data_IF_761763170019
#
_entry.id   IF_761763170019
#
_cell.length_a   1.000
_cell.length_b   1.000
_cell.length_c   1.000
_cell.angle_alpha   90.00
_cell.angle_beta   90.00
_cell.angle_gamma   90.00
#
_symmetry.space_group_name_H-M   'P 1'
#
loop_
_entity.id
_entity.type
_entity.pdbx_description
1 polymer ?
#
# COMPACT_ATOMS: atom_id res chain seq x y z
N UNK A 1 -13.02 2.35 14.98
CA UNK A 1 -11.91 2.21 14.57
C UNK A 1 -10.72 1.30 15.89
N UNK A 2 -10.17 0.45 15.20
CA UNK A 2 -8.92 -0.62 16.19
C UNK A 2 -8.55 0.45 16.73
N UNK A 3 -7.02 0.99 16.33
CA UNK A 3 -5.95 1.65 16.69
C UNK A 3 -6.77 2.72 17.40
N UNK A 4 -7.27 3.07 17.89
CA UNK A 4 -7.80 4.26 18.98
C UNK A 4 -8.08 3.90 20.31
N UNK A 5 -8.04 1.95 20.36
CA UNK A 5 -8.08 1.80 21.68
C UNK A 5 -6.65 1.17 22.14
N UNK A 6 -5.81 1.39 21.47
CA UNK A 6 -4.58 0.82 21.57
C UNK A 6 -4.16 2.07 22.75
N UNK A 7 -3.07 1.05 23.74
CA UNK A 7 -2.69 1.95 24.64
C UNK A 7 -1.45 2.99 24.31
N UNK A 8 -1.52 4.17 24.65
CA UNK A 8 -0.45 5.28 24.10
C UNK A 8 0.83 4.30 24.79
N UNK A 9 1.96 4.91 23.73
CA UNK A 9 3.35 4.39 23.51
C UNK A 9 3.84 5.15 25.41
N UNK A 10 4.70 4.64 26.19
CA UNK A 10 5.02 4.87 27.30
C UNK A 10 5.78 6.13 27.12
N UNK A 11 5.53 7.22 28.54
CA UNK A 11 6.07 8.15 28.93
C UNK A 11 7.82 8.63 28.54
N UNK A 12 8.26 7.28 28.92
CA UNK A 12 10.03 7.00 28.80
C UNK A 12 10.17 7.12 27.34
N UNK A 13 9.50 6.44 25.97
CA UNK A 13 9.45 6.36 24.67
C UNK A 13 8.97 7.97 24.07
N UNK A 14 7.99 8.66 24.93
CA UNK A 14 7.41 9.88 24.33
C UNK A 14 8.65 11.08 24.60
N UNK A 15 9.46 10.78 25.86
CA UNK A 15 9.92 11.77 26.07
C UNK A 15 11.57 12.30 25.16
N UNK A 16 11.81 11.63 24.27
CA UNK A 16 13.03 10.95 23.82
C UNK A 16 12.69 11.96 22.08
N UNK A 17 11.22 12.26 22.17
CA UNK A 17 10.98 12.92 20.43
C UNK A 17 11.09 14.34 20.54
N UNK A 18 11.97 14.67 19.72
CA UNK A 18 12.45 16.67 19.78
C UNK A 18 11.36 17.14 19.89
N UNK A 19 11.21 18.12 20.38
CA UNK A 19 9.81 19.33 20.29
C UNK A 19 9.93 19.58 18.92
N UNK A 20 8.67 20.31 18.36
CA UNK A 20 8.52 20.53 16.85
C UNK A 20 9.45 21.62 16.48
N UNK A 21 10.31 22.71 17.43
CA UNK A 21 10.95 23.37 17.21
C UNK A 21 12.61 22.97 16.96
N UNK A 22 12.75 22.04 17.44
CA UNK A 22 13.98 21.13 17.42
C UNK A 22 13.76 19.80 15.87
N UNK A 23 12.92 19.49 16.11
CA UNK A 23 12.79 18.57 14.78
C UNK A 23 13.01 19.02 13.15
N UNK A 24 13.98 17.97 13.40
CA UNK A 24 14.38 17.78 11.43
C UNK A 24 13.12 17.32 10.56
N UNK A 25 12.92 18.08 9.46
CA UNK A 25 12.59 17.10 7.87
C UNK A 25 13.45 17.03 7.18
N UNK A 26 13.19 16.16 6.42
CA UNK A 26 14.05 15.37 5.07
C UNK A 26 13.11 15.37 3.89
N UNK A 27 14.23 15.67 2.79
CA UNK A 27 13.35 15.75 1.35
C UNK A 27 13.16 14.26 0.60
N UNK A 28 11.97 13.89 -0.12
CA UNK A 28 11.82 13.12 -0.77
C UNK A 28 13.14 12.27 -1.61
N UNK A 29 13.66 12.92 -2.02
CA UNK A 29 15.33 13.16 -2.56
C UNK A 29 16.42 11.94 -1.54
N UNK A 30 16.43 12.81 -0.75
CA UNK A 30 17.26 12.23 0.58
C UNK A 30 16.96 10.96 0.69
N UNK A 31 15.80 10.63 1.59
CA UNK A 31 15.01 9.80 1.94
C UNK A 31 15.38 8.70 1.28
N UNK A 32 14.80 8.44 -0.01
CA UNK A 32 15.07 7.60 -1.29
C UNK A 32 16.30 7.50 -1.50
N UNK A 33 17.63 8.73 -1.29
CA UNK A 33 18.89 8.22 -1.66
C UNK A 33 19.72 7.20 -0.57
N UNK A 34 18.76 7.90 0.33
CA UNK A 34 19.40 6.83 2.00
C UNK A 34 19.40 6.20 1.73
N UNK A 35 17.91 5.37 1.94
CA UNK A 35 17.53 4.11 2.59
C UNK A 35 17.36 2.92 0.79
N UNK A 36 17.19 4.00 0.15
CA UNK A 36 16.84 3.38 -1.32
C UNK A 36 15.67 2.48 -1.63
N UNK A 37 15.21 1.48 -2.23
CA UNK A 37 14.05 0.87 -2.26
C UNK A 37 13.31 1.11 -3.61
N UNK A 38 12.21 0.02 -3.48
CA UNK A 38 10.99 0.47 -4.47
C UNK A 38 9.74 0.92 -3.95
N UNK A 39 8.56 1.03 -4.56
CA UNK A 39 7.44 1.89 -3.69
C UNK A 39 6.44 0.13 -4.14
N UNK A 40 6.54 -0.94 -2.89
CA UNK A 40 6.14 -2.22 -3.03
C UNK A 40 4.56 -1.90 -2.57
N UNK A 41 3.69 -1.58 -1.87
CA UNK A 41 2.18 -1.47 -1.52
C UNK A 41 2.19 0.13 -1.70
N UNK A 42 1.26 0.84 -1.23
CA UNK A 42 0.90 2.23 -1.40
C UNK A 42 1.24 2.65 -0.10
N UNK A 43 2.50 3.67 -0.31
CA UNK A 43 2.86 4.14 0.40
C UNK A 43 3.84 3.34 1.51
N UNK A 44 4.14 2.35 1.05
CA UNK A 44 5.46 1.36 1.95
C UNK A 44 6.18 1.06 0.73
N UNK A 45 7.42 1.33 0.89
CA UNK A 45 8.66 1.05 0.11
C UNK A 45 9.34 -0.34 0.89
N UNK A 46 10.06 -1.07 -0.19
CA UNK A 46 10.92 -2.34 0.26
C UNK A 46 12.02 -2.27 -0.32
N UNK A 47 13.26 -2.39 0.30
CA UNK A 47 14.61 -2.23 -0.08
C UNK A 47 14.61 -4.17 -0.71
N UNK A 48 14.61 -4.79 -1.97
CA UNK A 48 14.92 -6.16 -2.26
C UNK A 48 16.16 -5.92 -1.76
N UNK A 49 16.75 -7.86 -0.87
CA UNK A 49 17.80 -8.29 -1.17
C UNK A 49 19.22 -8.05 -2.76
N UNK A 50 18.48 -8.20 -3.75
CA UNK A 50 18.82 -8.46 -5.08
C UNK A 50 19.64 -6.75 -5.04
N UNK A 51 19.04 -5.99 -4.33
CA UNK A 51 19.34 -3.99 -4.42
C UNK A 51 20.67 -4.07 -3.58
N UNK A 52 21.10 -5.40 -2.69
CA UNK A 52 22.24 -5.17 -1.36
C UNK A 52 22.08 -4.67 -0.15
N UNK A 53 22.63 -4.41 0.40
CA UNK A 53 22.75 -3.93 1.96
C UNK A 53 21.96 -3.32 2.41
N UNK A 54 20.77 -3.12 3.18
CA UNK A 54 19.67 -2.14 3.75
C UNK A 54 20.37 -1.77 4.64
N UNK A 55 20.29 -0.38 5.46
CA UNK A 55 20.42 0.07 6.36
C UNK A 55 19.65 0.28 7.26
N UNK A 56 18.26 -0.42 6.69
CA UNK A 56 16.70 -0.68 7.83
C UNK A 56 16.98 -2.66 7.69
N UNK A 57 16.75 -3.12 8.86
CA UNK A 57 17.26 -4.14 9.03
C UNK A 57 15.49 -4.83 8.49
N UNK A 58 14.60 -4.29 8.75
CA UNK A 58 13.55 -4.67 8.22
C UNK A 58 13.28 -4.22 6.38
N UNK A 59 14.16 -4.26 5.84
CA UNK A 59 14.27 -3.76 4.86
C UNK A 59 12.76 -2.87 3.99
N UNK A 60 12.23 -2.37 5.11
CA UNK A 60 10.76 -1.53 4.87
C UNK A 60 10.87 -0.26 5.82
N UNK A 61 10.16 1.09 4.54
CA UNK A 61 9.78 2.15 5.61
C UNK A 61 8.80 2.83 4.85
N UNK A 62 7.62 3.32 5.14
CA UNK A 62 6.69 3.89 5.06
C UNK A 62 6.91 5.78 4.55
N UNK A 63 6.22 5.76 2.98
CA UNK A 63 6.04 7.38 2.70
C UNK A 63 4.57 7.76 3.04
N UNK A 64 4.64 8.76 3.94
CA UNK A 64 3.15 8.73 3.75
C UNK A 64 2.75 10.42 3.32
N UNK A 65 1.75 10.37 2.75
CA UNK A 65 0.76 12.33 3.00
C UNK A 65 -0.53 12.14 3.34
N UNK A 66 -0.31 13.02 4.55
CA UNK A 66 -1.39 13.24 5.35
C UNK A 66 -2.12 14.53 4.85
N UNK A 67 -2.39 15.00 3.62
CA UNK A 67 -3.27 15.36 2.60
C UNK A 67 -4.91 14.86 2.29
N UNK A 68 -4.68 13.50 2.13
CA UNK A 68 -5.75 12.97 1.87
C UNK A 68 -5.73 11.56 2.37
N UNK A 69 -5.14 11.36 3.73
CA UNK A 69 -4.86 10.25 4.57
C UNK A 69 -5.41 10.91 6.01
N UNK A 70 -7.03 10.72 6.41
CA UNK A 70 -7.21 11.70 7.41
C UNK A 70 -6.65 10.97 8.73
N UNK A 71 -6.42 9.63 8.91
CA UNK A 71 -6.14 8.75 10.34
C UNK A 71 -4.99 8.33 10.11
N UNK A 72 -4.07 9.21 9.84
CA UNK A 72 -2.48 8.77 9.39
C UNK A 72 -2.37 9.42 11.38
N UNK A 73 -1.16 8.85 11.85
CA UNK A 73 -0.56 9.43 12.92
C UNK A 73 -0.63 10.75 13.44
N UNK A 74 -1.45 11.08 14.15
CA UNK A 74 -1.26 12.93 14.57
C UNK A 74 -0.44 13.41 14.93
N UNK A 75 0.76 12.46 15.40
CA UNK A 75 2.09 13.61 15.37
C UNK A 75 2.65 12.22 16.19
N UNK A 76 4.14 12.17 15.83
CA UNK A 76 5.62 11.70 16.23
C UNK A 76 4.76 10.46 18.05
N UNK A 77 5.01 9.22 17.59
CA UNK A 77 4.90 8.08 18.77
C UNK A 77 3.17 8.18 18.98
N UNK A 78 2.03 8.58 18.00
CA UNK A 78 0.84 8.30 18.02
C UNK A 78 0.75 6.81 17.17
N UNK A 79 -0.58 6.60 17.32
CA UNK A 79 -0.91 5.52 16.69
C UNK A 79 -1.85 6.04 15.68
N UNK A 80 -2.00 5.14 14.33
CA UNK A 80 -3.25 5.54 13.14
C UNK A 80 -3.21 4.62 12.35
N UNK A 81 -4.03 4.91 10.88
CA UNK A 81 -4.12 3.95 10.04
C UNK A 81 -3.74 4.51 8.56
N UNK A 82 -3.89 3.99 7.56
CA UNK A 82 -3.67 4.01 6.32
C UNK A 82 -5.27 3.15 5.50
N UNK A 83 -5.18 4.29 4.88
CA UNK A 83 -6.67 3.88 4.10
C UNK A 83 -6.24 3.21 2.42
N UNK A 84 -5.80 1.94 2.18
CA UNK A 84 -5.53 1.35 0.88
C UNK A 84 -6.94 0.69 0.18
N UNK A 85 -6.86 0.30 -0.92
CA UNK A 85 -7.68 -0.61 -1.49
C UNK A 85 -7.33 -2.09 -1.88
N UNK A 86 -6.20 -2.19 -1.91
CA UNK A 86 -5.21 -3.31 -2.15
C UNK A 86 -3.72 -3.35 -1.11
N UNK A 87 -3.73 -4.70 -1.34
CA UNK A 87 -2.19 -5.27 -0.60
C UNK A 87 -1.64 -5.82 -1.80
N UNK A 88 -0.37 -5.39 -1.73
CA UNK A 88 0.54 -6.53 -2.83
C UNK A 88 0.73 -7.66 -1.32
N UNK A 89 1.90 -8.37 -2.45
CA UNK A 89 2.07 -9.85 -1.72
C UNK A 89 2.87 -9.16 -0.88
N UNK A 90 2.66 -10.11 0.62
CA UNK A 90 4.25 -9.98 1.79
C UNK A 90 5.53 -9.81 0.95
N UNK A 91 6.41 -8.78 1.46
CA UNK A 91 7.88 -9.39 0.47
C UNK A 91 8.55 -10.65 1.13
N UNK A 92 8.14 -10.83 2.29
CA UNK A 92 8.50 -12.40 2.60
C UNK A 92 7.78 -13.66 1.80
N UNK A 93 6.55 -13.73 1.63
CA UNK A 93 6.25 -14.50 0.52
C UNK A 93 7.33 -14.78 -1.27
N UNK A 94 7.93 -13.15 -1.32
CA UNK A 94 8.80 -13.30 -2.27
C UNK A 94 10.49 -13.54 -2.16
N UNK A 95 11.14 -12.78 -1.03
CA UNK A 95 12.29 -13.11 -1.12
C UNK A 95 12.66 -13.87 -0.12
N UNK A 96 11.48 -14.38 0.99
CA UNK A 96 11.90 -15.21 1.98
C UNK A 96 12.23 -14.67 3.35
N UNK A 97 13.19 -15.29 4.34
CA UNK A 97 13.93 -14.68 5.28
C UNK A 97 14.20 -13.56 4.98
N UNK A 98 15.21 -13.29 4.21
CA UNK A 98 16.16 -12.49 3.35
C UNK A 98 15.36 -11.01 3.33
N UNK A 99 13.71 -11.33 3.04
CA UNK A 99 12.79 -10.06 3.26
C UNK A 99 13.19 -9.08 4.60
N UNK A 100 13.62 -10.07 5.76
CA UNK A 100 13.19 -9.05 6.61
C UNK A 100 11.87 -9.32 7.67
N UNK A 101 11.62 -8.99 8.40
CA UNK A 101 10.22 -8.57 8.97
C UNK A 101 9.53 -7.01 8.33
N UNK A 102 9.10 -7.36 7.46
CA UNK A 102 9.01 -6.32 6.68
C UNK A 102 7.79 -5.40 7.35
N UNK A 103 7.03 -5.86 8.22
CA UNK A 103 5.89 -5.29 8.88
C UNK A 103 5.75 -4.76 10.51
N UNK A 104 7.04 -5.39 10.98
CA UNK A 104 7.18 -5.72 12.16
C UNK A 104 8.93 -4.15 12.16
N UNK A 105 8.35 -3.28 13.56
CA UNK A 105 9.25 -2.39 13.57
C UNK A 105 9.89 -1.18 12.77
N UNK A 106 8.91 -1.07 11.79
CA UNK A 106 9.01 -0.43 10.23
C UNK A 106 9.18 1.50 10.60
N UNK A 107 9.84 2.06 10.26
CA UNK A 107 9.76 3.79 10.44
C UNK A 107 8.96 4.37 9.32
N UNK A 108 8.05 4.76 9.99
CA UNK A 108 7.27 5.85 9.33
C UNK A 108 7.40 7.23 8.68
N UNK A 109 7.33 7.78 8.16
CA UNK A 109 7.80 9.09 7.14
C UNK A 109 6.41 9.84 7.09
N UNK A 110 5.88 11.00 7.04
CA UNK A 110 4.94 11.49 6.85
C UNK A 110 4.79 13.22 6.54
N UNK A 111 4.81 13.74 5.13
CA UNK A 111 4.65 15.05 4.94
C UNK A 111 3.01 15.08 5.03
N UNK A 112 3.04 16.84 4.89
CA UNK A 112 1.98 17.38 4.89
C UNK A 112 0.87 17.32 6.07
N UNK A 113 1.25 16.44 6.69
CA UNK A 113 0.32 15.99 8.18
C UNK A 113 -0.01 17.43 8.87
N UNK A 114 -1.17 17.72 10.15
CA UNK A 114 -1.08 19.10 10.78
C UNK A 114 0.49 19.09 11.74
N UNK A 115 0.72 17.81 11.84
CA UNK A 115 2.33 18.14 12.75
C UNK A 115 3.68 18.52 11.92
N UNK A 116 3.44 17.74 10.78
CA UNK A 116 4.59 18.57 9.62
C UNK A 116 4.54 20.12 9.38
N UNK A 117 3.12 20.47 9.41
CA UNK A 117 3.17 22.13 9.18
C UNK A 117 3.42 22.54 10.50
N UNK A 118 3.80 21.91 11.85
CA UNK A 118 3.72 23.01 12.73
C UNK A 118 4.92 23.23 12.73
N UNK A 119 5.86 22.39 12.57
CA UNK A 119 7.54 22.74 12.46
C UNK A 119 8.03 24.03 12.20
N UNK A 120 8.26 24.30 13.14
CA UNK A 120 8.77 26.18 12.78
C UNK A 120 10.12 25.37 11.93
N UNK A 121 10.34 26.43 10.99
CA UNK A 121 11.37 25.92 9.83
C UNK A 121 12.73 26.62 10.44
N UNK A 122 13.66 26.57 10.94
CA UNK A 122 14.86 27.39 10.61
C UNK A 122 15.72 27.50 9.51
N UNK A 123 15.57 26.84 8.10
CA UNK A 123 16.03 26.41 7.08
C UNK A 123 16.17 27.41 6.04
N UNK A 124 14.81 28.45 6.38
CA UNK A 124 14.75 28.72 5.24
C UNK A 124 15.63 30.47 4.82
N UNK A 125 16.36 30.88 5.59
CA UNK A 125 17.49 31.92 5.70
C UNK A 125 18.64 31.52 5.75
N UNK A 126 19.08 30.46 5.43
CA UNK A 126 20.64 30.33 4.85
C UNK A 126 20.49 29.89 3.60
N UNK A 127 19.60 29.57 2.87
CA UNK A 127 19.27 29.68 1.24
C UNK A 127 19.19 30.80 0.65
N UNK A 128 20.25 32.22 1.31
CA UNK A 128 20.07 33.65 0.94
C UNK A 128 20.54 33.38 -0.32
N UNK A 129 20.08 33.92 -0.97
CA UNK A 129 20.47 34.19 -2.56
C UNK A 129 20.75 33.09 -3.76
N UNK A 130 20.69 31.96 -3.60
CA UNK A 130 20.66 31.36 -4.68
C UNK A 130 19.05 30.43 -5.40
N UNK A 131 18.52 30.95 -5.73
CA UNK A 131 17.57 30.51 -6.90
C UNK A 131 18.60 29.82 -7.95
N UNK A 132 18.53 28.01 -7.76
CA UNK A 132 19.08 27.30 -8.79
C UNK A 132 18.86 27.89 -10.04
N UNK A 133 19.62 28.52 -10.83
CA UNK A 133 19.76 28.72 -12.25
C UNK A 133 19.33 27.70 -12.61
N UNK A 134 17.86 28.10 -13.51
CA UNK A 134 17.30 27.23 -15.47
C UNK A 134 15.92 26.61 -14.45
N UNK A 135 15.36 26.29 -13.31
CA UNK A 135 13.56 25.84 -13.46
C UNK A 135 12.70 26.73 -12.59
N UNK A 136 12.18 27.31 -13.67
CA UNK A 136 10.49 28.52 -13.03
C UNK A 136 9.64 27.30 -13.10
N UNK A 137 9.50 27.28 -11.66
CA UNK A 137 8.36 26.27 -11.80
C UNK A 137 8.15 24.91 -10.41
N UNK A 138 7.51 25.58 -9.13
CA UNK A 138 6.78 24.26 -8.67
C UNK A 138 8.02 22.81 -8.32
N UNK A 139 8.43 22.98 -7.00
CA UNK A 139 8.81 22.43 -6.47
C UNK A 139 9.32 23.10 -4.93
N UNK A 140 8.07 23.43 -3.58
CA UNK A 140 8.83 23.27 -2.64
C UNK A 140 8.86 21.42 -2.16
N UNK A 141 10.30 21.15 -2.30
CA UNK A 141 10.91 19.83 -2.11
C UNK A 141 9.67 19.41 -0.77
N UNK A 142 8.73 18.06 -1.69
CA UNK A 142 7.95 17.89 -0.44
C UNK A 142 9.02 16.83 1.07
N UNK A 143 8.46 17.75 1.91
CA UNK A 143 9.18 17.60 3.25
C UNK A 143 8.91 16.40 4.14
N UNK A 144 9.15 15.47 4.71
CA UNK A 144 8.88 14.54 5.50
C UNK A 144 9.47 14.61 7.00
N UNK A 145 8.58 14.19 7.82
CA UNK A 145 9.01 14.08 9.30
C UNK A 145 8.72 12.65 9.73
N UNK A 146 10.27 12.17 10.44
CA UNK A 146 10.01 10.81 10.71
C UNK A 146 9.17 10.96 12.20
N UNK A 147 7.94 10.07 12.08
CA UNK A 147 6.90 9.83 13.40
C UNK A 147 7.71 9.02 14.36
N UNK A 148 8.31 7.95 14.02
CA UNK A 148 8.84 6.55 14.62
C UNK A 148 8.73 5.90 13.79
N UNK A 149 8.55 4.54 15.15
CA UNK A 149 8.62 2.86 14.15
C UNK A 149 7.00 2.28 14.63
N UNK A 150 6.78 1.38 13.74
CA UNK A 150 5.72 1.30 13.73
C UNK A 150 5.34 -0.13 13.03
N UNK A 151 4.39 -1.36 13.76
CA UNK A 151 4.25 -2.54 13.41
C UNK A 151 2.67 -2.61 13.11
N UNK A 152 2.87 -3.74 12.11
CA UNK A 152 1.13 -3.96 11.77
C UNK A 152 0.75 -5.35 12.31
N UNK A 153 0.39 -5.07 14.32
CA UNK A 153 0.39 -6.04 14.99
C UNK A 153 -1.47 -6.93 14.87
N UNK A 154 -1.75 -6.57 13.84
CA UNK A 154 -3.24 -6.69 13.89
C UNK A 154 -3.67 -7.43 11.84
N UNK A 155 -4.24 -7.86 11.55
CA UNK A 155 -4.53 -8.11 10.15
C UNK A 155 -5.65 -6.71 10.00
N UNK A 156 -5.34 -6.17 8.59
CA UNK A 156 -6.23 -5.12 8.30
C UNK A 156 -7.69 -5.29 8.32
N UNK A 157 -8.31 -4.06 8.52
CA UNK A 157 -9.63 -4.42 8.50
C UNK A 157 -10.89 -3.76 7.30
N UNK A 158 -11.12 -4.79 6.83
CA UNK A 158 -11.62 -4.49 5.07
C UNK A 158 -13.42 -3.93 5.88
N UNK A 159 -13.63 -2.29 5.49
CA UNK A 159 -14.46 -1.73 5.35
C UNK A 159 -15.66 -1.97 4.42
N UNK A 160 -16.96 -2.43 5.47
CA UNK A 160 -18.37 -2.59 4.90
C UNK A 160 -18.49 -1.33 3.97
N UNK A 161 -19.94 -1.22 3.75
CA UNK A 161 -20.65 -0.28 2.44
C UNK A 161 -20.95 0.79 3.78
N UNK A 162 -21.41 0.89 4.62
CA UNK A 162 -21.73 1.95 5.92
C UNK A 162 -20.56 2.50 5.93
N UNK A 163 -19.56 1.88 6.41
CA UNK A 163 -17.84 2.90 7.23
C UNK A 163 -17.60 3.10 6.08
N UNK A 164 -17.87 2.44 4.80
CA UNK A 164 -16.65 3.49 4.02
C UNK A 164 -17.76 4.67 3.25
N UNK A 165 -18.93 4.64 3.41
CA UNK A 165 -19.42 6.06 3.48
C UNK A 165 -19.58 7.30 4.31
N UNK A 166 -20.03 6.37 5.84
CA UNK A 166 -19.83 7.32 7.03
C UNK A 166 -18.06 7.70 7.56
N UNK A 167 -17.43 6.45 7.48
CA UNK A 167 -16.04 7.08 8.05
C UNK A 167 -15.06 7.53 7.29
N UNK A 168 -15.13 7.25 5.88
CA UNK A 168 -13.88 7.86 4.67
C UNK A 168 -14.52 9.20 3.95
N UNK A 169 -14.02 10.58 4.09
CA UNK A 169 -14.07 11.63 3.78
C UNK A 169 -14.63 11.54 2.10
N UNK A 170 -14.85 12.42 1.07
CA UNK A 170 -15.12 12.10 0.03
C UNK A 170 -13.80 12.45 -1.01
N UNK A 171 -13.10 13.22 -0.51
CA UNK A 171 -11.74 13.86 -0.81
C UNK A 171 -11.03 12.68 -1.12
N UNK A 172 -10.90 11.95 -0.12
CA UNK A 172 -10.02 10.77 0.48
C UNK A 172 -10.56 9.93 -0.29
N UNK A 173 -11.80 9.19 -0.77
CA UNK A 173 -12.54 8.69 -1.68
C UNK A 173 -11.93 9.02 -3.20
N UNK A 174 -11.96 10.30 -3.64
CA UNK A 174 -12.06 11.13 -4.82
C UNK A 174 -10.06 10.93 -5.29
N UNK A 175 -9.40 11.09 -4.28
CA UNK A 175 -7.84 10.66 -4.36
C UNK A 175 -7.61 9.11 -4.69
N UNK A 176 -8.43 8.57 -4.06
CA UNK A 176 -7.54 6.85 -3.77
C UNK A 176 -8.25 6.61 -5.86
N UNK A 177 -9.50 7.20 -5.93
CA UNK A 177 -9.85 6.69 -6.85
C UNK A 177 -9.35 7.21 -8.16
N UNK A 178 -8.73 8.46 -8.13
CA UNK A 178 -7.54 9.13 -9.06
C UNK A 178 -6.14 7.97 -9.25
N UNK A 179 -5.58 7.52 -8.02
CA UNK A 179 -4.63 6.97 -8.26
C UNK A 179 -4.71 5.68 -8.36
N UNK A 180 -6.07 5.15 -8.30
CA UNK A 180 -6.21 3.53 -8.96
C UNK A 180 -6.68 3.43 -10.58
N UNK A 181 -7.41 4.86 -10.96
CA UNK A 181 -7.31 5.01 -12.16
C UNK A 181 -6.22 5.40 -13.15
N UNK A 182 -5.27 6.10 -12.53
CA UNK A 182 -3.97 6.61 -13.16
C UNK A 182 -3.32 5.36 -14.08
N UNK A 183 -2.84 6.21 -15.56
CA UNK A 183 -1.99 5.50 -16.05
C UNK A 183 -0.43 5.16 -15.83
N UNK A 184 -0.35 3.93 -16.02
CA UNK A 184 1.45 3.62 -15.45
C UNK A 184 1.59 3.14 -14.07
N UNK A 185 0.22 2.99 -13.59
CA UNK A 185 0.07 2.30 -12.02
C UNK A 185 0.90 0.86 -12.24
N UNK A 186 0.92 0.31 -10.91
CA UNK A 186 2.13 -0.80 -11.00
C UNK A 186 0.84 -2.01 -10.93
N UNK A 187 1.91 -2.72 -11.96
CA UNK A 187 1.02 -4.13 -12.57
C UNK A 187 -0.06 -4.73 -11.96
N UNK A 188 0.62 -4.99 -10.27
CA UNK A 188 -0.18 -5.72 -9.25
C UNK A 188 -1.25 -4.89 -8.91
N UNK A 189 -1.45 -3.71 -8.94
CA UNK A 189 -3.02 -3.09 -9.09
C UNK A 189 -3.53 -3.36 -9.78
N UNK A 190 -3.18 -3.35 -11.11
CA UNK A 190 -3.77 -3.72 -12.45
C UNK A 190 -4.70 -5.27 -12.42
N UNK A 191 -3.76 -6.23 -12.20
CA UNK A 191 -4.23 -7.35 -11.95
C UNK A 191 -5.33 -7.63 -10.66
N UNK A 192 -4.98 -6.68 -9.58
CA UNK A 192 -5.89 -6.37 -7.98
C UNK A 192 -7.40 -6.05 -8.65
N UNK A 193 -7.32 -4.66 -9.62
CA UNK A 193 -8.54 -4.42 -9.86
C UNK A 193 -9.27 -5.46 -11.58
N UNK A 194 -8.84 -5.71 -12.33
CA UNK A 194 -8.80 -7.28 -12.83
C UNK A 194 -9.31 -7.79 -12.30
N UNK A 195 -8.99 -9.17 -11.22
CA UNK A 195 -9.69 -9.91 -10.42
C UNK A 195 -11.19 -9.35 -9.48
N UNK A 196 -11.28 -8.04 -9.49
CA UNK A 196 -12.26 -7.04 -8.22
C UNK A 196 -13.30 -6.83 -9.36
N UNK A 197 -13.14 -6.36 -10.29
CA UNK A 197 -14.04 -5.81 -11.24
C UNK A 197 -14.55 -7.19 -12.25
N UNK A 198 -13.39 -7.55 -13.15
CA UNK A 198 -14.18 -8.86 -13.99
C UNK A 198 -13.71 -10.18 -13.09
N UNK A 199 -14.71 -10.33 -12.21
CA UNK A 199 -14.27 -11.68 -11.74
C UNK A 199 -13.95 -13.05 -12.84
N UNK A 200 -12.69 -13.58 -12.63
CA UNK A 200 -12.32 -14.91 -13.35
C UNK A 200 -13.28 -15.96 -13.63
N UNK A 201 -13.48 -16.31 -14.90
CA UNK A 201 -14.38 -17.53 -14.67
C UNK A 201 -14.16 -18.44 -14.21
N UNK A 202 -15.26 -19.42 -13.53
CA UNK A 202 -14.88 -20.46 -12.84
C UNK A 202 -14.94 -21.58 -13.78
N UNK A 203 -14.53 -22.48 -13.23
CA UNK A 203 -14.01 -24.52 -14.15
C UNK A 203 -15.21 -24.82 -13.59
N UNK A 204 -16.20 -24.93 -14.34
CA UNK A 204 -17.55 -25.61 -14.23
C UNK A 204 -17.08 -27.24 -15.04
N UNK A 205 -16.89 -27.74 -14.16
CA UNK A 205 -17.13 -29.65 -14.68
C UNK A 205 -18.54 -29.58 -14.56
N UNK A 206 -18.78 -30.59 -16.23
CA UNK A 206 -20.04 -30.68 -16.28
C UNK A 206 -21.17 -32.00 -15.29
N UNK A 207 -21.55 -31.91 -15.21
CA UNK A 207 -21.94 -32.82 -13.28
C UNK A 207 -22.34 -34.09 -14.17
N UNK A 208 -21.88 -34.46 -15.11
CA UNK A 208 -22.36 -36.10 -15.40
C UNK A 208 -21.25 -36.98 -14.56
N UNK A 209 -20.15 -36.81 -14.17
CA UNK A 209 -19.55 -37.51 -13.39
C UNK A 209 -19.97 -37.85 -11.47
N UNK A 210 -21.02 -36.58 -11.43
CA UNK A 210 -21.82 -37.43 -10.14
C UNK A 210 -22.54 -38.35 -10.19
N UNK A 211 -23.30 -38.70 -11.41
CA UNK A 211 -24.68 -39.48 -11.51
C UNK A 211 -24.33 -40.81 -11.85
N UNK A 212 -23.04 -41.48 -12.32
CA UNK A 212 -22.61 -42.90 -12.53
C UNK A 212 -22.29 -43.56 -11.32
N UNK A 213 -22.05 -42.98 -10.65
CA UNK A 213 -21.84 -44.01 -8.90
C UNK A 213 -22.03 -45.68 -8.90
N UNK A 214 -22.86 -46.16 -9.90
CA UNK A 214 -23.53 -47.63 -10.53
C UNK A 214 -22.98 -47.89 -11.93
N UNK A 215 -21.06 -48.00 -11.78
CA UNK A 215 -20.64 -49.01 -13.26
C UNK A 215 -20.27 -49.38 -12.82
N UNK A 216 -20.22 -51.12 -12.70
CA UNK A 216 -19.20 -52.25 -13.34
C UNK A 216 -18.20 -51.57 -14.29
N UNK A 217 -17.00 -52.30 -13.77
CA UNK A 217 -15.46 -52.32 -14.75
C UNK A 217 -15.84 -52.40 -16.12
N UNK A 218 -15.77 -51.42 -16.89
CA UNK A 218 -15.71 -51.25 -18.01
C UNK A 218 -15.00 -49.80 -18.91
N UNK A 219 -14.36 -50.09 -19.59
CA UNK A 219 -12.95 -49.35 -20.00
C UNK A 219 -13.42 -48.25 -20.78
N UNK A 220 -14.18 -48.21 -22.02
CA UNK A 220 -14.72 -47.67 -22.69
C UNK A 220 -15.74 -46.41 -22.01
N UNK A 221 -16.12 -46.75 -21.09
CA UNK A 221 -16.44 -45.46 -20.09
C UNK A 221 -15.69 -44.52 -19.41
N UNK A 222 -14.40 -45.08 -19.02
CA UNK A 222 -12.86 -44.03 -18.64
C UNK A 222 -12.77 -43.42 -19.95
N UNK A 223 -12.58 -43.81 -21.55
CA UNK A 223 -11.99 -42.82 -22.28
C UNK A 223 -12.80 -41.21 -22.70
N UNK A 224 -14.54 -42.29 -22.31
CA UNK A 224 -15.15 -41.32 -22.59
C UNK A 224 -15.22 -39.93 -21.90
N UNK A 225 -15.37 -40.54 -20.42
CA UNK A 225 -15.03 -39.36 -19.44
C UNK A 225 -13.83 -38.35 -19.23
N UNK A 226 -12.63 -39.19 -19.76
CA UNK A 226 -11.46 -38.20 -19.87
C UNK A 226 -11.54 -37.53 -20.99
N UNK A 227 -12.47 -38.03 -22.63
CA UNK A 227 -12.63 -36.65 -23.60
C UNK A 227 -13.04 -35.85 -22.94
N UNK A 228 -14.49 -36.19 -22.22
CA UNK A 228 -14.69 -34.69 -21.62
C UNK A 228 -14.46 -34.00 -20.89
N UNK A 229 -13.47 -34.49 -19.51
CA UNK A 229 -12.85 -33.62 -19.19
C UNK A 229 -11.88 -32.62 -20.07
N UNK A 230 -11.20 -33.26 -20.81
CA UNK A 230 -10.48 -32.94 -21.94
C UNK A 230 -10.78 -31.49 -22.62
N UNK A 231 -11.85 -31.96 -23.15
CA UNK A 231 -12.97 -30.36 -23.71
C UNK A 231 -13.18 -29.59 -22.98
N UNK A 232 -13.70 -29.97 -21.40
CA UNK A 232 -14.24 -29.26 -20.27
C UNK A 232 -12.97 -28.06 -20.50
N UNK A 233 -11.97 -28.81 -20.00
CA UNK A 233 -10.66 -27.96 -19.51
C UNK A 233 -10.06 -27.24 -20.38
N UNK A 234 -10.12 -27.70 -22.01
CA UNK A 234 -9.68 -26.96 -23.13
C UNK A 234 -10.65 -25.57 -23.62
N UNK A 235 -11.95 -25.81 -22.83
CA UNK A 235 -13.14 -24.60 -23.18
C UNK A 235 -13.19 -23.72 -22.23
N UNK A 236 -12.50 -23.90 -20.74
CA UNK A 236 -12.00 -22.82 -19.76
C UNK A 236 -11.18 -22.37 -20.33
N UNK A 237 -9.70 -22.71 -20.46
CA UNK A 237 -8.59 -22.11 -21.31
C UNK A 237 -8.64 -21.05 -22.29
N UNK A 238 -9.59 -21.44 -22.92
CA UNK A 238 -10.28 -20.22 -24.13
C UNK A 238 -10.88 -19.43 -23.56
N UNK A 239 -11.96 -19.65 -22.52
CA UNK A 239 -12.72 -18.88 -21.51
C UNK A 239 -11.23 -17.79 -20.64
N UNK A 240 -10.40 -18.44 -20.14
CA UNK A 240 -9.74 -17.40 -19.65
C UNK A 240 -8.75 -16.62 -20.56
N UNK A 241 -8.38 -17.29 -21.32
CA UNK A 241 -7.46 -16.43 -22.47
C UNK A 241 -8.34 -15.26 -22.65
N UNK A 242 -9.15 -15.36 -23.11
CA UNK A 242 -10.18 -14.05 -23.39
C UNK A 242 -11.00 -13.81 -22.28
N UNK A 243 -10.85 -13.50 -21.34
CA UNK A 243 -11.38 -12.88 -20.16
C UNK A 243 -9.71 -11.72 -19.59
N UNK A 244 -9.16 -12.67 -19.67
CA UNK A 244 -7.65 -12.20 -19.76
C UNK A 244 -7.39 -10.81 -20.53
N UNK A 245 -7.51 -11.08 -21.66
CA UNK A 245 -7.72 -10.07 -22.65
C UNK A 245 -8.79 -8.92 -22.80
N UNK A 246 -10.00 -9.10 -22.33
CA UNK A 246 -11.18 -8.41 -22.33
C UNK A 246 -11.03 -7.78 -20.73
N UNK A 247 -10.79 -8.12 -19.95
CA UNK A 247 -10.68 -7.49 -18.71
C UNK A 247 -9.47 -6.38 -18.68
N UNK A 248 -8.36 -7.10 -19.38
CA UNK A 248 -6.85 -6.37 -19.29
C UNK A 248 -7.08 -4.58 -20.12
N UNK A 249 -8.04 -5.23 -20.95
CA UNK A 249 -8.19 -3.38 -21.97
C UNK A 249 -9.21 -3.25 -21.44
N UNK A 250 -10.43 -3.60 -20.51
CA UNK A 250 -11.38 -2.39 -19.61
C UNK A 250 -10.53 -2.35 -18.70
N UNK A 251 -9.97 -2.67 -17.96
CA UNK A 251 -8.77 -2.04 -16.90
C UNK A 251 -8.04 -0.76 -17.72
N UNK A 252 -7.61 -1.00 -18.56
CA UNK A 252 -6.65 0.30 -19.39
C UNK A 252 -7.60 1.44 -19.72
N UNK A 253 -9.04 0.91 -19.53
CA UNK A 253 -10.00 2.15 -20.43
C UNK A 253 -10.51 2.75 -18.72
N UNK A 254 -9.87 2.32 -17.50
CA UNK A 254 -10.57 2.70 -16.38
C UNK A 254 -10.46 4.00 -16.05
N UNK A 255 -11.96 4.39 -15.40
CA UNK A 255 -11.56 6.12 -15.33
C UNK A 255 -12.09 5.95 -13.85
N UNK A 256 -11.54 7.37 -13.29
CA UNK A 256 -12.19 7.29 -11.70
C UNK A 256 -13.50 7.55 -11.56
N UNK A 257 -14.75 7.91 -12.16
CA UNK A 257 -16.22 7.97 -12.30
C UNK A 257 -16.43 6.34 -11.83
N UNK A 258 -15.67 5.72 -12.40
CA UNK A 258 -15.76 3.52 -12.94
C UNK A 258 -15.70 3.32 -10.97
N UNK A 259 -14.53 3.65 -10.31
CA UNK A 259 -13.85 3.30 -9.16
C UNK A 259 -15.10 4.17 -7.97
N UNK A 260 -15.34 5.40 -8.60
CA UNK A 260 -16.37 5.82 -7.67
C UNK A 260 -17.16 5.73 -7.87
N UNK A 261 -17.90 5.04 -8.75
CA UNK A 261 -19.30 4.01 -8.95
C UNK A 261 -19.14 2.51 -8.54
N UNK A 262 -18.30 1.99 -8.42
CA UNK A 262 -17.46 0.60 -7.48
C UNK A 262 -17.63 1.13 -5.91
N UNK A 263 -17.28 1.98 -5.30
CA UNK A 263 -17.32 2.71 -3.63
C UNK A 263 -18.94 2.53 -3.62
N UNK A 264 -19.82 3.28 -4.36
CA UNK A 264 -21.07 3.26 -4.11
C UNK A 264 -21.78 1.86 -4.13
N UNK A 265 -21.21 1.44 -5.04
CA UNK A 265 -22.26 -0.55 -5.06
C UNK A 265 -22.22 -1.54 -3.89
N UNK A 266 -23.68 -1.46 -3.87
CA UNK A 266 -23.51 -2.71 -2.60
C UNK A 266 -22.61 -4.06 -2.51
N UNK A 267 -22.36 -4.98 -1.39
CA UNK A 267 -21.34 -5.72 -1.71
C UNK A 267 -22.22 -6.61 -1.97
N UNK A 268 -23.41 -7.06 -2.00
CA UNK A 268 -24.20 -8.38 -2.78
C UNK A 268 -24.46 -8.14 -4.53
N UNK A 269 -23.67 -7.32 -4.59
CA UNK A 269 -23.69 -7.08 -6.35
C UNK A 269 -23.05 -7.76 -6.87
N UNK A 270 -23.29 -7.62 -8.03
CA UNK A 270 -21.79 -8.55 -8.93
C UNK A 270 -21.63 -7.86 -10.32
N UNK A 271 -20.33 -7.48 -10.14
CA UNK A 271 -19.35 -7.91 -9.27
C UNK A 271 -19.50 -6.92 -7.69
N UNK A 272 -19.09 -7.24 -6.73
CA UNK A 272 -19.37 -6.71 -5.66
C UNK A 272 -18.50 -5.51 -5.46
N UNK A 273 -19.14 -4.70 -4.64
CA UNK A 273 -18.60 -2.99 -4.42
C UNK A 273 -17.71 -3.24 -4.11
N UNK A 274 -16.29 -2.18 -4.52
CA UNK A 274 -15.15 -1.84 -4.29
C UNK A 274 -14.80 -1.30 -2.60
N UNK A 275 -13.89 -1.95 -1.72
CA UNK A 275 -14.11 -1.36 -0.33
C UNK A 275 -12.76 -1.28 -0.27
N UNK A 276 -12.34 0.09 1.17
CA UNK A 276 -10.76 0.20 1.27
C UNK A 276 -10.84 -0.75 2.78
N UNK A 277 -9.73 -0.76 3.15
CA UNK A 277 -9.12 -1.33 4.32
C UNK A 277 -7.84 -0.23 5.22
N UNK A 278 -8.88 -0.86 6.42
CA UNK A 278 -7.64 -0.13 7.36
C UNK A 278 -6.16 -0.77 8.08
N UNK A 279 -5.23 -0.54 7.08
CA UNK A 279 -3.71 -1.00 7.61
C UNK A 279 -3.35 0.29 8.71
N UNK A 280 -3.53 -0.50 10.06
CA UNK A 280 -3.04 -0.13 11.11
C UNK A 280 -2.25 0.10 11.42
N UNK A 281 -1.29 1.29 12.32
CA UNK A 281 -0.30 1.69 12.26
C UNK A 281 0.07 1.43 13.86
N UNK A 282 0.57 0.47 14.55
CA UNK A 282 0.73 1.14 15.74
C UNK A 282 1.90 1.33 16.16
N UNK A 283 2.29 2.82 16.44
CA UNK A 283 3.48 2.95 17.06
C UNK A 283 4.10 2.01 18.12
N UNK A 284 5.13 1.39 18.11
CA UNK A 284 5.80 0.71 18.95
C UNK A 284 6.95 1.66 19.42
N UNK A 285 7.71 2.40 18.93
CA UNK A 285 8.66 3.11 19.79
C UNK A 285 9.42 4.54 18.83
N UNK A 286 10.23 5.07 18.86
CA UNK A 286 11.02 6.27 18.61
C UNK A 286 12.42 6.04 18.56
N UNK A 287 13.09 5.66 17.54
CA UNK A 287 14.25 5.52 17.15
C UNK A 287 15.18 6.43 17.30
N UNK A 288 15.77 6.94 18.33
CA UNK A 288 16.70 7.87 18.36
C UNK A 288 17.89 8.37 17.37
N UNK A 289 18.32 6.54 17.47
CA UNK A 289 19.66 6.36 16.91
C UNK A 289 19.90 6.52 15.79
N UNK A 290 18.46 6.07 14.93
CA UNK A 290 18.34 6.32 13.43
C UNK A 290 18.18 7.55 13.31
N UNK A 291 17.01 8.37 13.93
CA UNK A 291 16.51 9.74 13.43
C UNK A 291 18.13 10.20 13.44
N UNK A 292 19.02 10.15 14.74
CA UNK A 292 20.56 11.51 14.87
C UNK A 292 20.65 10.59 13.68
N UNK A 293 21.11 9.49 13.05
CA UNK A 293 21.90 9.18 11.32
C UNK A 293 20.91 10.32 10.42
N UNK A 294 20.14 9.55 10.44
CA UNK A 294 19.57 10.86 9.11
C UNK A 294 19.85 12.05 9.37
N UNK A 295 19.56 12.99 10.46
CA UNK A 295 20.16 14.28 10.43
C UNK A 295 21.75 14.42 10.10
N UNK A 296 22.17 13.39 10.68
CA UNK A 296 23.87 13.43 10.53
C UNK A 296 24.22 13.43 8.90
N UNK A 297 23.64 12.60 8.35
CA UNK A 297 23.74 12.17 6.77
C UNK A 297 23.27 13.20 5.57
N UNK A 298 21.74 13.47 6.32
CA UNK A 298 21.21 14.78 5.56
C UNK A 298 22.28 16.22 5.24
N UNK A 299 22.80 16.28 6.83
CA UNK A 299 23.74 17.51 7.16
C UNK A 299 25.00 17.16 6.43
N UNK A 300 25.52 16.26 5.99
CA UNK A 300 26.84 15.81 5.45
C UNK A 300 26.33 16.16 4.19
N UNK A 301 25.28 15.20 3.35
CA UNK A 301 25.00 15.45 1.79
C UNK A 301 25.29 16.97 1.62
N UNK A 302 24.34 17.88 2.60
CA UNK A 302 24.22 19.26 2.18
C UNK A 302 25.53 20.04 2.38
N UNK A 303 26.42 19.40 2.85
CA UNK A 303 27.62 20.08 3.00
C UNK A 303 28.47 19.76 1.59
N UNK A 304 28.39 18.88 0.31
CA UNK A 304 29.11 18.64 -0.65
C UNK A 304 28.77 19.77 -2.06
#
# INVERSE_FOLDING_TARGET
>A
MFVRNLAPLPESKISIIPPTTKTMTFTLDFIRGFLGGIEWSPGLFYVPPSHGRSVLPTRTFYLLDGTHQPYLPVGPGAHGALLTAFFNENPEEYDGDEAGAAYNDVPVFICNSQYTRQIGYPFQQELNGATPPGREGKHLQTRYTYYGTYSQTRWSDKLDYDRLQEDVPQSTKMHIAETLAEVGRPEWVTEALMKHLFPKPEYEVTANLGTRTNITEDSEDEDAVAGQIQHDVASYLRKLESWEKDSRMKIKLLKKENILEAFEKPDVDDPPGLRLFWEYLECVGWDRGFYNTLVEQMLKSASR
#
